data_IF_442246582279
#
_entry.id   IF_442246582279
#
_cell.length_a   1.000
_cell.length_b   1.000
_cell.length_c   1.000
_cell.angle_alpha   90.00
_cell.angle_beta   90.00
_cell.angle_gamma   90.00
#
_symmetry.space_group_name_H-M   'P 1'
#
loop_
_entity.id
_entity.type
_entity.pdbx_description
1 polymer ?
#
# COMPACT_ATOMS: atom_id res chain seq x y z
N UNK A 1 -6.77 -2.90 34.04
CA UNK A 1 -5.86 -4.16 32.82
C UNK A 1 -5.96 -3.40 31.47
N UNK A 2 -5.06 -2.62 31.36
CA UNK A 2 -5.24 -1.83 29.90
C UNK A 2 -5.04 -2.54 28.97
N UNK A 3 -6.23 -2.57 27.78
CA UNK A 3 -6.04 -2.99 26.97
C UNK A 3 -4.78 -2.54 26.55
N UNK A 4 -4.02 -3.57 25.84
CA UNK A 4 -2.90 -2.88 24.60
C UNK A 4 -3.52 -2.56 23.60
N UNK A 5 -3.48 -1.25 23.60
CA UNK A 5 -3.99 -0.35 22.23
C UNK A 5 -3.80 -0.51 21.08
N UNK A 6 -4.65 -1.30 20.40
CA UNK A 6 -4.79 -1.33 18.78
C UNK A 6 -4.12 -0.38 18.26
N UNK A 7 -2.76 0.04 17.52
CA UNK A 7 -2.14 1.14 16.88
C UNK A 7 -3.07 0.90 15.55
N UNK A 8 -3.65 1.93 15.75
CA UNK A 8 -4.17 2.02 14.40
C UNK A 8 -3.76 2.03 13.29
N UNK A 9 -4.54 1.88 11.95
CA UNK A 9 -2.82 1.73 10.74
C UNK A 9 -1.72 0.73 10.78
N UNK A 10 -1.60 0.03 12.29
CA UNK A 10 -0.81 -0.89 12.15
C UNK A 10 -1.15 -2.21 11.27
N UNK A 11 -0.26 -2.80 10.40
CA UNK A 11 -0.41 -3.41 9.17
C UNK A 11 -0.85 -4.72 9.94
N UNK A 12 -0.57 -5.67 10.72
CA UNK A 12 -1.00 -6.46 11.28
C UNK A 12 -2.36 -6.56 11.77
N UNK A 13 -2.19 -5.44 12.70
CA UNK A 13 -4.01 -5.22 13.20
C UNK A 13 -5.02 -5.05 11.92
N UNK A 14 -4.84 -3.69 10.97
CA UNK A 14 -5.54 -3.56 10.15
C UNK A 14 -5.99 -5.55 9.42
N UNK A 15 -4.62 -6.18 9.04
CA UNK A 15 -5.21 -7.90 8.33
C UNK A 15 -6.01 -8.43 9.60
N UNK A 16 -5.91 -8.46 11.05
CA UNK A 16 -6.76 -9.37 11.77
C UNK A 16 -8.45 -8.39 11.31
N UNK A 17 -8.38 -7.21 11.38
CA UNK A 17 -9.64 -6.65 11.37
C UNK A 17 -10.36 -7.18 10.16
N UNK A 18 -9.56 -6.60 9.06
CA UNK A 18 -10.69 -7.05 7.62
C UNK A 18 -10.40 -9.07 7.28
N UNK A 19 -9.79 -9.62 8.11
CA UNK A 19 -10.07 -10.98 8.00
C UNK A 19 -11.34 -11.38 9.05
N UNK A 20 -11.83 -10.48 9.97
CA UNK A 20 -12.90 -11.17 10.91
C UNK A 20 -13.89 -10.28 9.68
N UNK A 21 -13.82 -9.17 9.10
CA UNK A 21 -15.10 -9.64 8.32
C UNK A 21 -15.43 -10.01 7.06
N UNK A 22 -13.86 -10.05 6.31
CA UNK A 22 -13.95 -10.59 4.72
C UNK A 22 -13.97 -12.35 4.73
N UNK A 23 -12.88 -12.82 5.33
CA UNK A 23 -13.02 -14.30 5.61
C UNK A 23 -13.35 -14.88 6.89
N UNK A 24 -13.80 -14.69 8.01
CA UNK A 24 -14.66 -14.90 9.03
C UNK A 24 -15.97 -15.54 8.42
N UNK A 25 -16.21 -16.15 8.42
CA UNK A 25 -17.54 -16.66 8.24
C UNK A 25 -18.50 -17.11 9.44
N UNK A 26 -18.10 -16.62 10.40
CA UNK A 26 -18.97 -16.95 11.84
C UNK A 26 -20.03 -15.60 11.61
N UNK A 27 -21.21 -15.61 12.20
CA UNK A 27 -21.89 -14.71 12.51
C UNK A 27 -20.98 -13.57 13.38
N UNK A 28 -21.32 -12.23 13.26
CA UNK A 28 -21.03 -10.76 13.44
C UNK A 28 -21.83 -10.65 14.48
N UNK A 29 -22.07 -10.77 16.11
CA UNK A 29 -22.88 -10.16 16.53
C UNK A 29 -22.85 -8.68 16.59
N UNK A 30 -24.36 -8.23 17.09
CA UNK A 30 -24.16 -7.09 16.86
C UNK A 30 -23.68 -5.68 17.88
N UNK A 31 -23.10 -6.21 18.92
CA UNK A 31 -22.11 -5.57 19.63
C UNK A 31 -20.93 -5.53 19.24
N UNK A 32 -20.39 -6.76 18.56
CA UNK A 32 -19.22 -7.14 17.55
C UNK A 32 -18.84 -5.97 16.60
N UNK A 33 -19.91 -6.15 15.85
CA UNK A 33 -20.33 -5.62 14.60
C UNK A 33 -19.82 -3.80 15.04
N UNK A 34 -20.31 -2.95 16.05
CA UNK A 34 -20.00 -2.11 16.30
C UNK A 34 -18.87 -1.89 17.18
N UNK A 35 -17.94 -2.52 17.49
CA UNK A 35 -16.54 -2.63 18.16
C UNK A 35 -15.60 -2.62 16.23
N UNK A 36 -16.17 -3.27 15.62
CA UNK A 36 -15.39 -3.53 14.78
C UNK A 36 -15.74 -2.77 13.49
N UNK A 37 -16.42 -1.58 13.47
CA UNK A 37 -16.89 -1.15 12.67
C UNK A 37 -16.09 0.69 12.83
N UNK A 38 -15.79 0.77 14.46
CA UNK A 38 -15.29 1.84 15.06
C UNK A 38 -14.15 1.70 14.73
N UNK A 39 -13.18 0.14 15.10
CA UNK A 39 -11.79 -0.24 14.50
C UNK A 39 -11.49 0.18 13.30
N UNK A 40 -11.74 -0.22 12.60
CA UNK A 40 -12.11 -0.22 10.89
C UNK A 40 -11.69 0.92 10.69
N UNK A 41 -12.93 2.13 11.00
CA UNK A 41 -12.90 3.31 10.62
C UNK A 41 -11.73 3.92 10.86
N UNK A 42 -10.84 3.92 12.27
CA UNK A 42 -9.79 4.53 13.00
C UNK A 42 -8.86 3.81 11.53
N UNK A 43 -8.72 2.50 12.09
CA UNK A 43 -7.71 2.21 10.65
C UNK A 43 -7.45 2.97 9.07
N UNK A 44 -9.53 3.40 8.55
CA UNK A 44 -9.34 4.06 7.39
C UNK A 44 -8.89 5.28 7.60
N UNK A 45 -8.80 5.85 8.61
CA UNK A 45 -8.48 7.32 9.23
C UNK A 45 -6.96 7.84 9.05
N UNK A 46 -6.78 6.62 9.80
CA UNK A 46 -4.88 6.29 9.95
C UNK A 46 -4.13 6.35 8.77
N UNK A 47 -4.50 5.29 7.64
CA UNK A 47 -4.03 5.02 6.34
C UNK A 47 -4.04 5.76 5.30
N UNK A 48 -5.19 6.30 5.02
CA UNK A 48 -5.43 7.77 4.39
C UNK A 48 -4.85 8.43 4.18
N UNK A 49 -4.12 9.40 5.17
CA UNK A 49 -3.38 10.13 5.06
C UNK A 49 -2.05 9.65 4.54
N UNK A 50 -1.59 8.71 4.62
CA UNK A 50 -0.09 7.97 4.42
C UNK A 50 -0.35 7.74 3.30
N UNK A 51 -1.37 6.89 2.54
CA UNK A 51 -1.38 6.47 1.26
C UNK A 51 -1.62 8.16 0.53
N UNK A 52 -2.69 9.02 0.56
CA UNK A 52 -2.63 10.24 0.06
C UNK A 52 -0.93 11.14 -0.15
N UNK A 53 -0.14 10.69 1.23
CA UNK A 53 1.53 11.57 1.11
C UNK A 53 2.38 10.75 0.05
N UNK A 54 1.76 9.37 -0.39
CA UNK A 54 2.56 8.54 -1.17
C UNK A 54 2.23 9.00 -2.73
N UNK A 55 1.36 9.21 -3.28
CA UNK A 55 0.87 9.18 -4.80
C UNK A 55 1.60 10.22 -5.32
N UNK A 56 2.52 11.58 -4.65
CA UNK A 56 3.30 11.98 -6.04
C UNK A 56 4.28 10.84 -6.34
N UNK A 57 4.82 10.34 -5.40
CA UNK A 57 6.00 9.13 -5.34
C UNK A 57 5.48 7.89 -6.88
N UNK A 58 4.03 7.48 -6.77
CA UNK A 58 3.79 6.71 -7.81
C UNK A 58 3.53 7.15 -8.76
N UNK A 59 3.72 8.57 -9.45
CA UNK A 59 2.85 8.81 -10.60
C UNK A 59 3.94 8.24 -11.87
N UNK A 60 5.21 8.21 -11.38
CA UNK A 60 6.09 7.60 -11.98
C UNK A 60 6.76 6.54 -11.90
N UNK A 61 5.72 4.93 -11.61
CA UNK A 61 5.67 3.64 -10.98
C UNK A 61 5.41 2.73 -12.33
N UNK A 62 6.08 1.75 -12.83
CA UNK A 62 5.48 1.45 -13.66
C UNK A 62 4.06 0.03 -12.82
N UNK A 63 2.87 0.13 -13.49
CA UNK A 63 1.76 -0.64 -13.40
C UNK A 63 0.80 0.57 -12.41
N UNK A 64 -0.59 0.56 -13.21
CA UNK A 64 -1.50 1.35 -12.01
C UNK A 64 -1.45 1.69 -11.14
N UNK A 65 -0.50 1.93 -10.10
CA UNK A 65 -0.86 1.90 -8.93
C UNK A 65 -0.93 3.23 -8.58
N UNK A 66 -0.51 4.11 -9.40
CA UNK A 66 -1.19 5.64 -9.38
C UNK A 66 -2.62 5.38 -9.10
N UNK A 67 -3.44 5.49 -10.15
CA UNK A 67 -4.63 5.19 -10.36
C UNK A 67 -5.28 4.37 -9.46
N UNK A 68 -4.91 3.71 -8.64
CA UNK A 68 -5.51 2.38 -7.72
C UNK A 68 -5.30 3.41 -6.58
N UNK A 69 -4.43 4.15 -6.12
CA UNK A 69 -3.95 4.76 -5.08
C UNK A 69 -5.39 5.74 -4.54
N UNK A 70 -5.24 6.82 -6.23
CA UNK A 70 -6.64 7.74 -6.03
C UNK A 70 -7.66 7.12 -6.27
N UNK A 71 -8.23 6.44 -7.26
CA UNK A 71 -9.33 5.49 -6.55
C UNK A 71 -9.85 5.14 -5.19
N UNK A 72 -8.59 4.65 -4.38
CA UNK A 72 -8.97 4.29 -3.03
C UNK A 72 -9.33 5.33 -2.12
N UNK A 73 -8.13 6.51 -2.68
CA UNK A 73 -8.46 8.05 -1.58
C UNK A 73 -9.88 8.15 -1.83
N UNK A 74 -10.70 8.25 -2.82
CA UNK A 74 -11.77 8.44 -2.99
C UNK A 74 -12.67 7.83 -2.40
N UNK A 75 -12.51 6.19 -2.56
CA UNK A 75 -13.22 5.60 -1.77
C UNK A 75 -13.05 6.22 0.15
N UNK A 76 -11.83 6.09 0.51
CA UNK A 76 -11.86 6.42 1.76
C UNK A 76 -12.95 7.71 1.63
N UNK A 77 -12.70 9.16 1.20
CA UNK A 77 -14.35 9.75 1.31
C UNK A 77 -15.82 9.47 1.20
N UNK A 78 -15.97 8.42 0.54
CA UNK A 78 -16.91 8.18 0.57
C UNK A 78 -17.13 6.97 1.92
N UNK A 79 -16.82 6.61 2.44
CA UNK A 79 -16.75 5.30 3.32
C UNK A 79 -16.89 6.33 4.56
N UNK A 80 -15.72 6.98 4.29
CA UNK A 80 -15.25 8.34 5.94
C UNK A 80 -17.13 9.36 5.88
N UNK A 81 -17.60 9.63 4.68
CA UNK A 81 -18.38 10.70 4.56
C UNK A 81 -19.48 10.45 5.64
N UNK A 82 -20.09 11.52 6.28
CA UNK A 82 -21.42 11.53 7.31
C UNK A 82 -22.36 11.12 6.75
N UNK A 83 -22.73 11.35 5.39
CA UNK A 83 -23.98 10.91 4.53
C UNK A 83 -24.03 9.93 4.00
N UNK A 84 -23.18 8.75 4.59
CA UNK A 84 -22.52 7.04 4.14
C UNK A 84 -23.91 6.25 4.39
N UNK A 85 -24.00 5.33 3.65
CA UNK A 85 -25.47 4.79 4.57
C UNK A 85 -25.31 4.29 5.71
N UNK A 86 -25.64 4.42 6.46
CA UNK A 86 -25.95 3.76 8.13
C UNK A 86 -26.58 2.42 8.17
N UNK A 87 -28.13 2.65 7.34
CA UNK A 87 -28.80 1.41 7.32
C UNK A 87 -28.77 -0.25 7.27
N UNK A 88 -27.48 -0.52 6.86
CA UNK A 88 -27.19 -1.56 6.45
C UNK A 88 -25.85 -2.07 7.09
N UNK A 89 -25.29 -2.29 8.25
CA UNK A 89 -23.91 -1.83 9.27
C UNK A 89 -23.30 -3.38 8.46
N UNK A 90 -23.93 -4.31 8.13
CA UNK A 90 -22.87 -5.65 7.06
C UNK A 90 -22.30 -5.03 5.81
N UNK A 91 -22.79 -4.16 5.34
CA UNK A 91 -22.26 -3.32 3.87
C UNK A 91 -21.65 -2.33 4.20
N UNK A 92 -21.35 -1.89 5.37
CA UNK A 92 -20.68 -0.68 6.13
C UNK A 92 -19.38 -1.31 6.25
N UNK A 93 -19.38 -2.71 7.08
CA UNK A 93 -18.10 -3.21 7.66
C UNK A 93 -17.38 -3.78 6.93
N UNK A 94 -17.84 -4.38 5.68
CA UNK A 94 -17.53 -4.91 4.85
C UNK A 94 -16.63 -3.81 3.65
N UNK A 95 -17.49 -2.72 3.14
CA UNK A 95 -17.01 -1.56 2.60
C UNK A 95 -15.68 -0.84 3.42
N UNK A 96 -16.22 -0.68 4.44
CA UNK A 96 -14.44 -0.18 5.33
C UNK A 96 -13.38 -1.24 5.10
N UNK A 97 -13.89 -2.42 5.73
CA UNK A 97 -12.52 -3.21 5.45
C UNK A 97 -11.86 -3.64 4.12
N UNK A 98 -12.49 -3.71 2.93
CA UNK A 98 -12.49 -3.35 1.55
C UNK A 98 -11.30 -2.26 1.78
N UNK A 99 -11.68 -1.08 2.50
CA UNK A 99 -10.89 0.40 2.02
C UNK A 99 -9.59 0.24 2.53
N UNK A 100 -10.00 0.06 4.07
CA UNK A 100 -8.47 -1.14 4.55
C UNK A 100 -7.52 -1.61 4.45
N UNK A 101 -8.04 -2.76 3.54
CA UNK A 101 -7.23 -3.69 2.99
C UNK A 101 -6.56 -2.67 1.65
N UNK A 102 -7.42 -2.36 1.09
CA UNK A 102 -7.13 -1.61 -0.14
C UNK A 102 -5.53 -0.46 -0.01
N UNK A 103 -5.76 0.23 0.72
CA UNK A 103 -5.10 1.51 1.46
C UNK A 103 -3.74 0.36 2.04
N UNK A 104 -3.79 -0.13 3.02
CA UNK A 104 -2.66 -1.22 3.46
C UNK A 104 -1.52 -2.11 2.39
N UNK A 105 -2.44 -2.25 1.10
CA UNK A 105 -2.06 -3.14 0.28
C UNK A 105 -1.22 -2.05 -0.96
N UNK A 106 -1.98 -0.30 -0.95
CA UNK A 106 -0.81 0.29 -1.58
C UNK A 106 0.17 0.77 -0.61
N UNK A 107 0.22 1.32 0.46
CA UNK A 107 1.38 1.11 1.32
C UNK A 107 2.33 0.14 0.77
N UNK A 108 2.19 -0.95 1.41
CA UNK A 108 3.29 -1.89 1.29
C UNK A 108 3.72 -2.66 -0.15
N UNK A 109 2.85 -1.81 -1.25
CA UNK A 109 3.43 -2.04 -2.80
C UNK A 109 4.62 -0.44 -2.73
N UNK A 110 4.40 0.10 -2.43
CA UNK A 110 4.76 1.57 -2.25
C UNK A 110 6.07 1.47 -1.76
N UNK A 111 6.21 0.89 -0.52
CA UNK A 111 7.32 0.41 0.53
C UNK A 111 8.06 -0.88 -0.41
N UNK A 112 7.37 -1.86 -1.07
CA UNK A 112 8.17 -2.96 -1.98
C UNK A 112 8.68 -2.10 -3.09
N UNK A 113 8.45 -0.96 -3.34
CA UNK A 113 9.15 -0.42 -5.11
C UNK A 113 10.19 0.54 -4.26
N UNK A 114 9.85 1.19 -3.31
CA UNK A 114 10.82 2.01 -2.79
C UNK A 114 12.20 1.47 -2.25
N UNK A 115 12.39 0.51 -1.90
CA UNK A 115 13.25 -0.60 -1.87
C UNK A 115 13.97 -1.20 -3.05
N UNK A 116 13.35 -1.69 -3.97
CA UNK A 116 13.77 -2.28 -5.23
C UNK A 116 14.41 -0.91 -6.07
N UNK A 117 13.94 0.33 -5.64
CA UNK A 117 14.72 1.53 -6.62
C UNK A 117 15.97 1.57 -5.77
N UNK A 118 16.14 1.47 -4.19
CA UNK A 118 16.90 1.68 -3.55
C UNK A 118 18.24 0.51 -3.89
N UNK A 119 17.99 -0.52 -4.01
CA UNK A 119 18.51 -1.23 -4.51
C UNK A 119 19.41 -1.31 -5.88
N UNK A 120 18.69 -0.87 -6.59
CA UNK A 120 18.89 -0.77 -8.51
C UNK A 120 19.76 0.14 -8.21
N UNK A 121 19.59 1.39 -7.75
CA UNK A 121 20.42 2.50 -7.37
C UNK A 121 21.93 2.41 -7.21
N UNK A 122 22.11 0.96 -6.40
CA UNK A 122 23.43 1.15 -5.39
C UNK A 122 24.04 -0.15 -6.55
N UNK A 123 23.43 -0.91 -7.29
CA UNK A 123 23.84 -1.69 -8.05
C UNK A 123 24.65 -0.69 -9.04
N UNK A 124 24.05 0.25 -9.80
CA UNK A 124 24.80 0.91 -10.71
C UNK A 124 25.37 1.80 -10.22
N UNK A 125 26.14 1.80 -9.23
CA UNK A 125 27.67 3.15 -8.14
C UNK A 125 28.99 1.93 -8.71
N UNK A 126 29.52 2.59 -9.57
CA UNK A 126 30.24 2.67 -10.00
C UNK A 126 31.08 2.62 -11.76
N UNK A 127 31.01 3.73 -12.74
CA UNK A 127 31.00 3.59 -14.12
C UNK A 127 33.07 4.74 -13.55
N UNK A 128 33.93 4.70 -12.71
CA UNK A 128 34.89 4.73 -12.57
C UNK A 128 35.95 4.07 -12.95
N UNK A 129 35.99 3.46 -13.18
CA UNK A 129 36.98 2.11 -13.88
C UNK A 129 36.76 1.42 -15.67
N UNK A 130 35.63 2.55 -16.21
CA UNK A 130 35.10 2.36 -17.37
C UNK A 130 36.31 3.16 -18.53
N UNK A 131 36.68 4.44 -17.97
CA UNK A 131 37.77 4.77 -19.14
C UNK A 131 39.09 4.25 -19.32
N UNK A 132 38.91 3.61 -20.16
CA UNK A 132 40.33 3.35 -21.15
C UNK A 132 39.82 2.14 -22.35
N UNK A 133 38.57 2.42 -23.07
CA UNK A 133 38.55 1.78 -24.40
C UNK A 133 37.70 2.95 -25.04
N UNK A 134 39.14 3.61 -25.84
CA UNK A 134 39.20 4.04 -27.00
C UNK A 134 38.14 3.15 -28.49
N UNK A 135 37.56 4.31 -29.19
CA UNK A 135 36.87 3.68 -30.48
C UNK A 135 37.59 2.72 -31.15
N UNK A 136 38.93 2.30 -30.82
CA UNK A 136 39.58 1.93 -31.23
C UNK A 136 40.11 0.04 -31.30
N UNK A 137 39.60 0.03 -29.74
CA UNK A 137 39.98 -1.39 -29.42
C UNK A 137 39.78 -2.61 -30.40
N UNK A 138 38.79 -2.54 -31.35
CA UNK A 138 37.97 -3.82 -31.86
C UNK A 138 38.88 -3.99 -33.34
N UNK A 139 39.41 -3.25 -33.75
CA UNK A 139 39.65 -3.90 -35.01
C UNK A 139 41.33 -4.57 -35.31
N UNK A 140 41.80 -4.93 -33.97
CA UNK A 140 43.19 -5.10 -34.62
C UNK A 140 43.24 -7.14 -33.83
N UNK A 141 42.55 -7.64 -33.19
CA UNK A 141 42.43 -8.66 -33.17
C UNK A 141 42.16 -9.76 -33.97
N UNK A 142 42.38 -9.26 -35.49
CA UNK A 142 42.67 -10.08 -36.69
C UNK A 142 42.91 -10.52 -37.99
N UNK A 143 44.71 -9.85 -37.60
CA UNK A 143 45.57 -9.82 -38.96
C UNK A 143 46.96 -10.22 -38.34
N UNK A 144 47.18 -11.44 -38.85
CA UNK A 144 48.69 -11.96 -38.58
C UNK A 144 49.38 -12.56 -37.56
N UNK A 145 50.23 -13.42 -37.32
CA UNK A 145 51.07 -14.30 -38.53
C UNK A 145 50.90 -15.55 -37.87
#
# INVERSE_FOLDING_TARGET
MGAEGVVPGAEEAVKVACHRVLWDMRPIESAESQALLSELEEHVRALGPRVAALVPDLEGESGDIHGVALHVLRQVDEVLSPSAPTSDAQARLHDLAVTARALSGVIVLADKRARERATRSADHGDPAAADDVGPAGWLVAGLGV
#
